data_IF_338837636387
#
_entry.id   IF_338837636387
#
_cell.length_a   1.000
_cell.length_b   1.000
_cell.length_c   1.000
_cell.angle_alpha   90.00
_cell.angle_beta   90.00
_cell.angle_gamma   90.00
#
_symmetry.space_group_name_H-M   'P 1'
#
loop_
_entity.id
_entity.type
_entity.pdbx_description
1 polymer ?
#
# COMPACT_ATOMS: atom_id res chain seq x y z
N UNK A 1 -16.60 -32.36 -8.81
CA UNK A 1 -17.72 -31.91 -8.65
C UNK A 1 -16.84 -30.78 -7.61
N UNK A 2 -16.73 -29.13 -8.28
CA UNK A 2 -16.52 -28.20 -7.18
C UNK A 2 -17.06 -27.96 -5.81
N UNK A 3 -15.84 -28.14 -4.82
CA UNK A 3 -16.70 -28.00 -4.23
C UNK A 3 -16.54 -26.30 -3.39
N UNK A 4 -17.85 -26.01 -2.32
CA UNK A 4 -18.05 -24.63 -2.05
C UNK A 4 -18.30 -23.49 -3.07
N UNK A 5 -18.89 -23.89 -3.89
CA UNK A 5 -18.98 -23.18 -5.12
C UNK A 5 -19.35 -21.66 -4.78
N UNK A 6 -20.16 -21.68 -3.82
CA UNK A 6 -20.51 -20.09 -3.02
C UNK A 6 -19.36 -19.60 -2.59
N UNK A 7 -18.58 -19.81 -2.80
CA UNK A 7 -17.54 -19.01 -2.25
C UNK A 7 -16.76 -18.11 -3.91
N UNK A 8 -16.51 -18.72 -4.96
CA UNK A 8 -16.76 -18.39 -6.17
C UNK A 8 -17.48 -17.22 -6.58
N UNK A 9 -19.29 -17.56 -6.38
CA UNK A 9 -20.00 -16.86 -7.00
C UNK A 9 -20.00 -15.59 -6.10
N UNK A 10 -20.02 -15.80 -4.55
CA UNK A 10 -20.14 -14.36 -3.98
C UNK A 10 -19.02 -13.60 -3.60
N UNK A 11 -17.55 -14.47 -3.82
CA UNK A 11 -16.58 -13.56 -3.63
C UNK A 11 -16.36 -12.82 -5.43
N UNK A 12 -16.89 -13.46 -6.01
CA UNK A 12 -16.78 -12.69 -7.71
C UNK A 12 -17.74 -11.96 -8.09
N UNK A 13 -19.03 -11.74 -7.22
CA UNK A 13 -20.16 -11.17 -7.76
C UNK A 13 -20.09 -9.75 -6.74
N UNK A 14 -19.11 -9.94 -5.62
CA UNK A 14 -18.83 -8.62 -4.15
C UNK A 14 -17.68 -7.95 -4.98
N UNK A 15 -16.99 -8.55 -5.27
CA UNK A 15 -15.54 -8.13 -6.02
C UNK A 15 -15.91 -6.88 -7.71
N UNK A 16 -16.92 -7.68 -8.23
CA UNK A 16 -17.15 -6.90 -9.48
C UNK A 16 -18.49 -5.93 -8.71
N UNK A 17 -18.97 -6.14 -8.09
CA UNK A 17 -19.89 -4.53 -7.28
C UNK A 17 -19.07 -3.53 -6.54
N UNK A 18 -18.21 -4.26 -5.77
CA UNK A 18 -17.03 -3.14 -5.30
C UNK A 18 -16.50 -2.66 -6.14
N UNK A 19 -15.92 -2.85 -7.22
CA UNK A 19 -14.66 -2.42 -8.42
C UNK A 19 -15.21 -1.41 -8.71
N UNK A 20 -16.70 -1.92 -9.15
CA UNK A 20 -18.15 -1.13 -10.01
C UNK A 20 -18.03 0.05 -9.15
N UNK A 21 -18.26 -0.04 -7.94
CA UNK A 21 -19.01 1.05 -7.06
C UNK A 21 -17.38 1.91 -7.02
N UNK A 22 -16.25 1.54 -6.64
CA UNK A 22 -14.72 2.24 -6.73
C UNK A 22 -14.81 3.22 -8.02
N UNK A 23 -14.70 2.60 -9.18
CA UNK A 23 -14.89 2.93 -10.29
C UNK A 23 -16.01 4.30 -10.90
N UNK A 24 -17.39 4.18 -10.11
CA UNK A 24 -18.75 4.34 -11.10
C UNK A 24 -18.39 5.74 -9.85
N UNK A 25 -18.39 5.62 -8.80
CA UNK A 25 -17.95 6.90 -7.75
C UNK A 25 -16.77 7.63 -7.93
N UNK A 26 -15.69 7.19 -8.33
CA UNK A 26 -14.61 7.92 -8.79
C UNK A 26 -13.47 7.93 -6.66
N UNK A 27 -13.56 6.52 -6.43
CA UNK A 27 -13.66 6.96 -4.86
C UNK A 27 -12.03 6.33 -5.00
N UNK A 28 -11.14 7.53 -3.91
CA UNK A 28 -9.88 7.28 -3.70
C UNK A 28 -9.32 6.40 -2.10
N UNK A 29 -8.46 5.59 -1.94
CA UNK A 29 -8.44 5.57 -0.47
C UNK A 29 -8.37 6.61 0.24
N UNK A 30 -8.66 6.56 1.69
CA UNK A 30 -8.89 7.85 2.75
C UNK A 30 -6.75 8.12 2.43
N UNK A 31 -6.89 9.53 2.81
CA UNK A 31 -5.66 9.92 2.95
C UNK A 31 -5.25 9.86 3.96
N UNK A 32 -4.33 8.55 4.70
CA UNK A 32 -3.64 7.69 5.77
C UNK A 32 -2.21 8.33 5.77
N UNK A 33 -1.51 8.54 6.84
CA UNK A 33 -0.20 9.04 6.58
C UNK A 33 0.61 8.24 5.51
N UNK A 34 1.05 8.90 4.81
CA UNK A 34 1.73 8.89 3.22
C UNK A 34 3.04 8.42 3.63
N UNK A 35 3.51 7.07 4.02
CA UNK A 35 4.70 6.52 4.19
C UNK A 35 5.73 7.19 3.10
N UNK A 36 6.67 7.94 3.70
CA UNK A 36 7.64 8.32 2.85
C UNK A 36 9.16 7.31 2.74
N UNK A 37 8.81 6.49 1.59
CA UNK A 37 9.52 5.74 0.75
C UNK A 37 10.11 6.36 -0.63
N UNK A 38 11.90 6.56 -0.46
CA UNK A 38 12.96 6.54 -1.74
C UNK A 38 12.40 6.06 -2.55
N UNK A 39 13.21 6.58 -3.77
CA UNK A 39 13.05 6.09 -5.26
C UNK A 39 13.83 4.69 -5.27
N UNK A 40 14.84 4.39 -4.49
CA UNK A 40 15.62 3.08 -4.23
C UNK A 40 14.69 2.03 -3.93
N UNK A 41 13.62 2.42 -2.85
CA UNK A 41 12.73 0.95 -2.64
C UNK A 41 11.62 1.03 -3.69
N UNK A 42 11.23 1.81 -4.48
CA UNK A 42 10.40 1.81 -4.96
C UNK A 42 9.66 0.59 -5.45
N UNK A 43 10.73 0.01 -6.31
CA UNK A 43 10.69 -1.36 -7.13
C UNK A 43 10.20 -2.39 -5.86
N UNK A 44 11.56 -2.37 -4.39
CA UNK A 44 11.19 -3.46 -3.70
C UNK A 44 9.78 -3.54 -2.81
N UNK A 45 9.17 -2.06 -2.38
CA UNK A 45 8.37 -2.20 -1.64
C UNK A 45 6.94 -2.12 -2.71
N UNK A 46 6.89 -1.80 -3.71
CA UNK A 46 5.22 -1.81 -4.68
C UNK A 46 5.37 -2.86 -5.57
N UNK A 47 6.80 -3.54 -5.80
CA UNK A 47 6.83 -4.76 -6.90
C UNK A 47 6.94 -5.92 -6.30
N UNK A 48 8.61 -5.64 -5.95
CA UNK A 48 9.04 -7.12 -5.38
C UNK A 48 8.58 -7.91 -4.19
N UNK A 49 8.02 -6.95 -3.40
CA UNK A 49 7.41 -7.75 -1.93
C UNK A 49 6.17 -7.37 -1.87
N UNK A 50 4.98 -7.05 -2.70
CA UNK A 50 3.92 -7.51 -2.73
C UNK A 50 3.30 -8.29 -3.64
N UNK A 51 4.33 -8.71 -4.43
CA UNK A 51 4.01 -9.59 -5.72
C UNK A 51 4.54 -11.09 -5.14
N UNK A 52 5.71 -10.94 -5.04
CA UNK A 52 6.34 -11.90 -4.88
C UNK A 52 6.58 -12.44 -3.50
N UNK A 53 6.27 -11.54 -2.29
CA UNK A 53 6.77 -11.88 -0.80
C UNK A 53 5.83 -12.20 -0.29
N UNK A 54 4.72 -11.08 -0.29
CA UNK A 54 3.67 -10.74 0.58
C UNK A 54 2.59 -11.91 0.69
N UNK A 55 2.57 -12.43 -0.87
CA UNK A 55 1.44 -13.54 -1.23
C UNK A 55 1.45 -14.73 -0.84
N UNK A 56 3.10 -15.35 -0.47
CA UNK A 56 3.31 -16.64 0.25
C UNK A 56 3.31 -16.49 1.79
N UNK A 57 3.38 -15.65 2.55
CA UNK A 57 3.12 -14.89 3.81
C UNK A 57 1.79 -14.96 3.99
N UNK A 58 1.21 -14.33 3.09
CA UNK A 58 -0.05 -13.74 3.89
C UNK A 58 -1.43 -14.61 3.16
N UNK A 59 -1.25 -16.12 2.24
CA UNK A 59 -2.10 -16.83 2.41
C UNK A 59 -1.48 -17.89 3.38
N UNK A 60 -0.24 -18.51 3.86
CA UNK A 60 -0.04 -18.98 4.79
C UNK A 60 -0.88 -18.87 6.26
N UNK A 61 -0.80 -17.27 6.40
CA UNK A 61 -1.55 -16.74 7.46
C UNK A 61 -2.76 -16.81 7.94
N UNK A 62 -3.18 -15.97 6.54
CA UNK A 62 -5.12 -16.29 6.92
C UNK A 62 -5.41 -17.86 6.51
N UNK A 63 -4.70 -18.49 5.40
CA UNK A 63 -5.69 -19.58 4.66
C UNK A 63 -4.81 -20.56 4.93
N UNK A 64 -3.76 -21.07 6.09
CA UNK A 64 -2.68 -21.92 5.73
C UNK A 64 -3.40 -22.91 6.57
N UNK A 65 -4.46 -22.70 7.44
CA UNK A 65 -5.54 -23.74 7.93
C UNK A 65 -6.30 -24.78 6.93
N UNK A 66 -6.79 -24.23 5.80
CA UNK A 66 -7.31 -24.84 4.89
C UNK A 66 -6.30 -26.07 3.76
N UNK A 67 -5.39 -26.35 3.68
CA UNK A 67 -3.98 -27.00 3.38
C UNK A 67 -4.63 -28.41 3.72
N UNK A 68 -3.76 -29.41 3.10
CA UNK A 68 -3.40 -30.67 3.54
C UNK A 68 -2.25 -30.84 4.44
N UNK A 69 -1.50 -29.78 4.18
CA UNK A 69 -0.11 -30.12 5.20
C UNK A 69 -0.23 -29.38 6.39
N UNK A 70 0.66 -30.51 7.28
CA UNK A 70 0.53 -29.73 8.51
C UNK A 70 1.58 -28.76 9.28
N UNK A 71 2.55 -28.98 8.20
CA UNK A 71 3.66 -27.96 8.32
C UNK A 71 2.81 -26.61 7.94
N UNK A 72 2.28 -25.85 7.19
CA UNK A 72 1.58 -25.30 6.74
C UNK A 72 0.73 -24.56 7.81
N UNK A 73 -0.30 -25.86 8.33
CA UNK A 73 -1.25 -25.45 9.33
C UNK A 73 -0.27 -25.14 10.93
N UNK A 74 0.88 -25.48 10.93
CA UNK A 74 1.37 -25.29 12.08
C UNK A 74 1.74 -23.81 11.68
N UNK A 75 2.75 -23.44 10.70
CA UNK A 75 2.89 -22.21 10.54
C UNK A 75 1.97 -21.40 10.57
N UNK A 76 0.85 -21.68 9.88
CA UNK A 76 -0.50 -20.49 10.01
C UNK A 76 -0.72 -20.42 11.63
N UNK A 77 -0.62 -21.50 12.60
CA UNK A 77 -0.44 -21.16 14.16
C UNK A 77 0.39 -20.38 14.84
N UNK A 78 1.63 -20.32 14.03
CA UNK A 78 2.62 -19.23 14.19
C UNK A 78 2.58 -17.95 13.51
N UNK A 79 2.77 -17.28 12.45
CA UNK A 79 2.56 -16.16 11.80
C UNK A 79 1.54 -15.51 12.01
N UNK A 80 0.49 -16.05 12.24
CA UNK A 80 -0.49 -14.57 13.32
C UNK A 80 -0.13 -14.10 14.40
N UNK A 81 0.25 -15.01 15.69
CA UNK A 81 0.52 -14.38 16.88
C UNK A 81 1.96 -13.45 16.55
N UNK A 82 2.62 -14.01 15.50
CA UNK A 82 4.09 -13.59 15.63
C UNK A 82 3.94 -11.74 14.55
N UNK A 83 2.88 -11.69 14.01
CA UNK A 83 2.30 -10.52 13.42
C UNK A 83 1.65 -9.33 14.42
N UNK A 84 0.80 -9.94 15.22
CA UNK A 84 0.62 -8.99 16.27
C UNK A 84 1.55 -8.68 17.03
N UNK A 85 2.69 -9.39 17.93
CA UNK A 85 3.43 -9.17 18.45
C UNK A 85 5.13 -7.74 17.40
N UNK A 86 4.78 -8.17 16.44
CA UNK A 86 5.75 -6.96 15.70
C UNK A 86 5.38 -6.13 14.82
N UNK A 87 3.54 -5.77 14.88
CA UNK A 87 2.79 -5.11 14.47
C UNK A 87 2.45 -4.19 15.74
N UNK A 88 2.16 -4.70 16.75
CA UNK A 88 2.02 -4.01 18.40
C UNK A 88 0.74 -4.42 18.74
N UNK A 89 0.52 -4.50 19.81
CA UNK A 89 -1.28 -5.27 20.23
C UNK A 89 -2.26 -3.80 19.91
N UNK A 90 -3.10 -4.12 19.11
CA UNK A 90 -4.44 -4.16 18.90
C UNK A 90 -5.36 -4.85 19.07
N UNK A 91 -6.31 -4.57 20.34
CA UNK A 91 -6.81 -5.41 21.27
C UNK A 91 -8.07 -6.25 20.40
N UNK A 92 -8.82 -5.10 19.09
CA UNK A 92 -9.76 -6.02 18.29
C UNK A 92 -9.05 -7.19 17.40
N UNK A 93 -7.74 -6.77 16.89
CA UNK A 93 -7.31 -7.92 16.41
C UNK A 93 -7.00 -8.91 16.90
N UNK A 94 -6.39 -8.85 18.07
CA UNK A 94 -6.01 -9.90 19.04
C UNK A 94 -7.44 -11.08 18.93
N UNK A 95 -8.32 -10.10 19.63
CA UNK A 95 -9.67 -11.02 19.75
C UNK A 95 -10.20 -11.75 18.42
N UNK A 96 -10.18 -11.05 17.16
CA UNK A 96 -10.07 -11.98 15.95
C UNK A 96 -9.58 -13.15 15.46
N UNK A 97 -7.99 -13.02 15.93
CA UNK A 97 -7.02 -14.09 15.90
C UNK A 97 -7.76 -14.72 17.08
N UNK A 98 -7.37 -14.91 18.03
CA UNK A 98 -8.56 -15.80 19.22
C UNK A 98 -9.89 -16.10 18.68
N UNK A 99 -10.59 -16.01 18.01
CA UNK A 99 -11.83 -16.31 17.35
C UNK A 99 -11.77 -17.16 16.50
N UNK A 100 -10.75 -16.41 15.78
CA UNK A 100 -10.36 -17.65 14.11
C UNK A 100 -9.76 -19.12 14.92
N UNK A 101 -8.70 -18.85 15.90
CA UNK A 101 -8.11 -20.23 16.39
C UNK A 101 -9.06 -21.37 17.43
N UNK A 102 -10.13 -20.19 17.67
CA UNK A 102 -11.53 -21.33 18.71
C UNK A 102 -12.04 -21.81 17.53
N UNK A 103 -12.51 -21.19 16.71
CA UNK A 103 -13.01 -21.85 15.42
C UNK A 103 -12.36 -23.13 14.55
N UNK A 104 -10.77 -22.72 14.15
CA UNK A 104 -10.58 -24.04 13.87
C UNK A 104 -9.98 -24.58 14.99
N UNK A 105 -9.82 -24.82 16.23
CA UNK A 105 -9.98 -25.91 17.14
C UNK A 105 -11.16 -26.81 17.14
N UNK A 106 -12.40 -26.29 17.04
CA UNK A 106 -14.19 -26.56 17.12
C UNK A 106 -14.14 -27.27 16.10
N UNK A 107 -13.51 -26.77 14.56
CA UNK A 107 -13.68 -27.51 13.30
C UNK A 107 -12.78 -28.80 13.54
N UNK A 108 -11.83 -28.94 14.00
CA UNK A 108 -10.51 -30.03 14.20
C UNK A 108 -11.12 -31.23 14.68
N UNK A 109 -11.86 -30.73 15.42
CA UNK A 109 -12.67 -31.57 16.83
C UNK A 109 -14.09 -32.27 16.32
N UNK A 110 -14.81 -31.40 16.23
CA UNK A 110 -15.90 -31.45 15.03
C UNK A 110 -16.39 -32.19 13.67
N UNK A 111 -15.58 -31.51 13.06
CA UNK A 111 -15.43 -31.80 11.60
C UNK A 111 -16.57 -30.99 10.47
N UNK A 112 -17.54 -30.27 11.31
CA UNK A 112 -18.76 -29.67 10.43
C UNK A 112 -18.62 -29.00 9.81
N UNK A 113 -19.01 -28.84 8.36
CA UNK A 113 -18.61 -28.24 7.30
C UNK A 113 -19.08 -26.67 7.60
N UNK A 114 -20.30 -26.42 8.05
CA UNK A 114 -20.42 -24.97 8.48
C UNK A 114 -19.17 -24.39 9.57
N UNK A 115 -18.74 -24.90 10.58
CA UNK A 115 -17.68 -24.32 11.45
C UNK A 115 -16.04 -23.96 10.42
N UNK A 116 -16.13 -24.16 9.22
CA UNK A 116 -15.42 -24.53 8.34
C UNK A 116 -15.68 -23.08 7.22
N UNK A 117 -16.60 -22.93 6.95
CA UNK A 117 -17.73 -22.02 6.21
C UNK A 117 -17.54 -20.63 6.79
N UNK A 118 -17.69 -20.75 8.24
CA UNK A 118 -17.66 -19.54 9.21
C UNK A 118 -16.18 -19.26 9.30
N UNK A 119 -15.29 -20.05 9.57
CA UNK A 119 -13.58 -19.85 9.47
C UNK A 119 -13.14 -19.41 8.45
N UNK A 120 -13.88 -19.56 7.12
CA UNK A 120 -13.30 -19.11 6.25
C UNK A 120 -13.83 -17.59 5.85
N UNK A 121 -15.20 -17.32 6.23
CA UNK A 121 -15.87 -16.01 6.06
C UNK A 121 -14.33 -14.91 7.74
N UNK A 122 -14.92 -15.20 8.65
CA UNK A 122 -14.22 -14.50 9.64
C UNK A 122 -12.23 -14.52 9.03
N UNK A 123 -11.72 -15.42 8.44
CA UNK A 123 -10.29 -15.27 8.26
C UNK A 123 -10.90 -14.51 6.89
N UNK A 124 -11.27 -14.23 5.85
CA UNK A 124 -11.37 -13.42 4.87
C UNK A 124 -11.87 -12.28 5.18
N UNK A 125 -12.70 -11.60 6.48
CA UNK A 125 -12.59 -10.80 6.91
C UNK A 125 -11.71 -9.69 7.91
N UNK A 126 -10.68 -11.18 8.55
CA UNK A 126 -9.78 -10.77 8.92
C UNK A 126 -8.52 -10.19 7.87
N UNK A 127 -8.58 -11.05 6.80
CA UNK A 127 -7.48 -10.09 6.41
C UNK A 127 -7.85 -9.09 5.47
N UNK A 128 -8.94 -8.93 5.01
CA UNK A 128 -9.89 -7.56 4.91
C UNK A 128 -9.31 -6.20 5.91
N UNK A 129 -9.35 -6.08 6.92
CA UNK A 129 -9.53 -5.63 7.77
C UNK A 129 -7.72 -5.27 8.17
N UNK A 130 -6.86 -6.32 7.76
CA UNK A 130 -5.05 -6.43 8.04
C UNK A 130 -4.98 -5.28 6.82
N UNK A 131 -5.72 -4.99 6.06
CA UNK A 131 -5.21 -4.00 5.15
C UNK A 131 -5.59 -2.59 5.46
N UNK A 132 -5.81 -2.76 6.48
CA UNK A 132 -6.43 -0.88 7.26
C UNK A 132 -4.97 -0.73 7.46
N UNK A 133 -4.60 0.52 7.01
CA UNK A 133 -3.02 1.41 8.52
C UNK A 133 -3.45 1.57 9.37
N UNK A 134 -2.32 0.98 9.80
CA UNK A 134 -2.36 0.53 11.21
C UNK A 134 -2.95 2.09 12.31
N UNK A 135 -2.83 3.29 11.65
CA UNK A 135 -3.52 4.51 12.80
C UNK A 135 -4.82 4.85 12.08
N UNK A 136 -5.38 3.66 11.37
CA UNK A 136 -6.94 4.34 10.46
C UNK A 136 -7.97 4.20 11.35
N UNK A 137 -8.82 5.47 11.06
CA UNK A 137 -10.12 5.01 11.92
C UNK A 137 -10.90 4.71 10.96
N UNK A 138 -11.51 3.32 11.04
CA UNK A 138 -12.25 2.74 10.51
C UNK A 138 -13.93 3.65 10.27
N UNK A 139 -14.26 4.18 8.82
CA UNK A 139 -14.66 5.20 8.44
C UNK A 139 -15.66 4.59 7.22
N UNK A 140 -16.49 4.85 6.57
CA UNK A 140 -17.40 4.48 5.98
C UNK A 140 -16.58 4.67 4.47
N UNK A 141 -15.58 5.34 3.60
CA UNK A 141 -14.76 5.75 2.78
C UNK A 141 -14.06 4.12 3.01
N UNK A 142 -13.56 3.79 3.46
CA UNK A 142 -12.68 2.50 3.64
C UNK A 142 -13.57 1.19 3.47
N UNK A 143 -14.92 1.42 3.89
CA UNK A 143 -15.65 0.08 2.95
C UNK A 143 -15.27 -0.80 1.80
N UNK A 144 -15.74 0.13 0.96
CA UNK A 144 -15.29 -0.33 -0.75
C UNK A 144 -13.41 -0.89 -0.92
N UNK A 145 -12.48 -0.42 -0.77
CA UNK A 145 -11.12 -0.85 -0.30
C UNK A 145 -10.91 -2.45 0.30
N UNK A 146 -11.71 -2.23 1.60
CA UNK A 146 -12.25 -3.89 2.09
C UNK A 146 -12.65 -5.02 1.82
N UNK A 147 -14.01 -4.02 1.36
CA UNK A 147 -14.39 -5.32 0.13
C UNK A 147 -13.90 -6.07 -0.89
N UNK A 148 -12.84 -5.27 -1.26
CA UNK A 148 -11.58 -6.15 -2.64
C UNK A 148 -11.50 -6.89 -2.00
N UNK A 149 -10.90 -6.43 -0.80
CA UNK A 149 -9.90 -7.59 0.40
C UNK A 149 -10.53 -8.83 0.82
N UNK A 150 -11.57 -8.34 0.99
CA UNK A 150 -12.65 -9.57 1.67
C UNK A 150 -12.90 -10.73 0.07
N UNK A 151 -13.33 -9.80 -0.57
CA UNK A 151 -14.00 -10.89 -1.80
C UNK A 151 -12.43 -11.59 -2.39
N UNK A 152 -11.38 -11.02 -2.48
CA UNK A 152 -9.92 -11.48 -2.80
C UNK A 152 -9.94 -12.86 -1.82
N UNK A 153 -10.23 -12.65 -0.48
CA UNK A 153 -10.18 -14.00 0.92
C UNK A 153 -11.05 -14.82 0.37
N UNK A 154 -12.54 -14.37 0.02
CA UNK A 154 -13.23 -15.80 -0.30
C UNK A 154 -13.00 -16.57 -1.90
N UNK A 155 -12.33 -15.53 -2.90
CA UNK A 155 -12.18 -16.14 -3.68
C UNK A 155 -10.22 -17.13 -3.85
N UNK A 156 -9.59 -16.68 -3.17
CA UNK A 156 -8.71 -17.45 -2.94
C UNK A 156 -8.62 -19.07 -1.61
N UNK A 157 -9.68 -18.81 -0.87
CA UNK A 157 -10.08 -19.48 -0.05
C UNK A 157 -11.03 -20.81 -0.89
N UNK A 158 -11.50 -20.51 -2.13
CA UNK A 158 -12.11 -21.01 -2.66
C UNK A 158 -11.07 -21.95 -4.09
N UNK A 159 -9.62 -21.15 -4.34
CA UNK A 159 -8.56 -22.08 -4.93
C UNK A 159 -8.14 -23.01 -4.13
N UNK A 160 -7.77 -22.46 -2.38
CA UNK A 160 -7.64 -23.76 -2.23
C UNK A 160 -7.49 -24.83 -1.92
N UNK A 161 -9.34 -24.98 -1.68
CA UNK A 161 -9.89 -25.78 -1.66
C UNK A 161 -10.54 -27.10 -2.94
N UNK A 162 -10.34 -26.31 -3.90
CA UNK A 162 -10.41 -26.79 -5.36
C UNK A 162 -9.03 -27.18 -5.99
N UNK A 163 -7.74 -26.46 -5.58
CA UNK A 163 -6.46 -26.81 -6.44
C UNK A 163 -5.87 -27.24 -5.00
N UNK A 164 -4.88 -26.09 -4.95
CA UNK A 164 -4.06 -26.00 -3.80
C UNK A 164 -3.65 -24.25 -3.28
N UNK A 165 -2.60 -24.47 -2.33
CA UNK A 165 -2.11 -22.83 -2.25
C UNK A 165 -1.13 -22.35 -3.13
N UNK A 166 -0.11 -23.09 -3.85
CA UNK A 166 0.41 -22.78 -5.02
C UNK A 166 -0.81 -21.72 -5.51
N UNK A 167 -1.44 -22.55 -5.88
CA UNK A 167 -2.51 -21.59 -7.11
C UNK A 167 -3.09 -20.62 -6.41
N UNK A 168 -2.93 -20.24 -4.72
CA UNK A 168 -3.68 -19.09 -4.51
C UNK A 168 -2.39 -18.45 -4.24
N UNK A 169 -1.16 -18.36 -4.30
CA UNK A 169 -0.31 -17.65 -3.80
C UNK A 169 0.19 -16.57 -5.51
N UNK A 170 0.25 -17.65 -7.12
CA UNK A 170 0.30 -17.47 -8.34
C UNK A 170 -1.00 -16.30 -8.44
N UNK A 171 -2.16 -16.64 -7.95
CA UNK A 171 -2.98 -15.95 -8.32
C UNK A 171 -3.16 -14.10 -7.39
N UNK A 172 -3.00 -14.01 -6.05
CA UNK A 172 -2.67 -13.44 -5.24
C UNK A 172 -1.70 -12.51 -5.57
N UNK A 173 -0.59 -12.71 -6.21
CA UNK A 173 0.55 -12.37 -6.36
C UNK A 173 0.21 -11.36 -7.75
N UNK A 174 -0.38 -12.10 -8.99
CA UNK A 174 -1.37 -11.44 -10.11
C UNK A 174 -2.03 -10.70 -10.41
N UNK A 175 -2.86 -10.57 -8.71
CA UNK A 175 -3.75 -9.82 -8.39
C UNK A 175 -2.68 -8.21 -8.22
N UNK A 176 -1.98 -9.04 -6.95
CA UNK A 176 -0.59 -7.53 -6.71
C UNK A 176 0.14 -6.80 -7.94
N UNK A 177 -0.03 -7.76 -8.77
CA UNK A 177 0.90 -7.38 -10.35
C UNK A 177 -0.07 -6.34 -10.83
N UNK A 178 -1.37 -6.84 -11.45
CA UNK A 178 -2.33 -5.88 -12.13
C UNK A 178 -2.52 -4.67 -10.96
N UNK A 179 -2.54 -4.63 -9.75
CA UNK A 179 -2.52 -3.28 -9.04
C UNK A 179 -1.20 -2.61 -8.98
N UNK A 180 0.07 -3.09 -8.99
CA UNK A 180 1.39 -2.26 -9.24
C UNK A 180 1.71 -1.71 -10.78
N UNK A 181 0.92 -2.69 -11.11
CA UNK A 181 0.93 -1.81 -12.66
C UNK A 181 0.38 -0.84 -12.99
N UNK A 182 -1.40 -0.89 -12.55
CA UNK A 182 -1.85 0.49 -12.56
C UNK A 182 -1.57 1.51 -11.90
N UNK A 183 -0.80 1.49 -11.06
CA UNK A 183 0.04 2.35 -10.04
C UNK A 183 0.89 3.48 -10.95
N UNK A 184 1.61 2.12 -11.56
CA UNK A 184 3.19 2.81 -12.52
C UNK A 184 2.13 3.35 -13.92
N UNK A 185 1.49 2.58 -14.24
CA UNK A 185 0.79 2.97 -15.32
C UNK A 185 0.02 4.71 -15.21
N UNK A 186 -0.47 4.93 -14.17
CA UNK A 186 -0.96 6.29 -13.57
C UNK A 186 0.23 7.32 -13.19
N UNK A 187 1.68 6.81 -12.52
CA UNK A 187 2.53 7.44 -12.68
C UNK A 187 3.38 8.07 -13.82
N UNK A 188 2.99 7.25 -14.81
CA UNK A 188 3.82 7.24 -15.80
C UNK A 188 2.84 7.95 -17.71
N UNK A 189 1.65 7.56 -17.23
CA UNK A 189 0.58 8.40 -17.94
C UNK A 189 -0.55 9.30 -17.66
N UNK A 190 -0.52 9.51 -16.58
CA UNK A 190 -1.70 9.70 -15.77
C UNK A 190 -1.16 10.95 -14.58
N UNK A 191 0.06 11.46 -14.42
CA UNK A 191 0.26 12.89 -14.36
C UNK A 191 0.24 14.13 -14.96
N UNK A 192 -0.25 15.24 -14.58
CA UNK A 192 0.15 16.20 -15.43
C UNK A 192 1.13 16.96 -15.65
N UNK A 193 2.24 17.12 -16.39
CA UNK A 193 3.25 17.44 -16.58
C UNK A 193 3.00 19.39 -16.55
N UNK A 194 1.84 19.96 -16.40
CA UNK A 194 1.81 21.03 -16.65
C UNK A 194 2.58 21.95 -15.35
N UNK A 195 3.58 22.93 -15.89
CA UNK A 195 4.87 23.43 -14.95
C UNK A 195 4.31 24.33 -13.79
N UNK A 196 4.63 24.34 -12.81
CA UNK A 196 4.03 25.36 -11.32
C UNK A 196 5.71 26.26 -11.54
N UNK A 197 4.70 27.36 -10.91
CA UNK A 197 6.07 28.23 -10.55
C UNK A 197 5.82 29.09 -8.54
N UNK A 198 6.55 29.73 -8.64
CA UNK A 198 6.40 29.97 -7.19
C UNK A 198 7.61 31.33 -7.50
N UNK A 199 7.16 33.06 -7.14
CA UNK A 199 7.74 33.93 -7.30
C UNK A 199 7.88 34.58 -5.98
N UNK A 200 8.58 35.28 -5.58
CA UNK A 200 8.88 35.91 -4.37
C UNK A 200 9.85 36.92 -4.39
N UNK A 201 10.51 37.97 -3.89
CA UNK A 201 11.55 39.29 -3.71
C UNK A 201 13.01 38.20 -3.26
N UNK A 202 13.02 37.03 -2.12
CA UNK A 202 13.97 36.78 -2.05
C UNK A 202 14.36 35.23 -2.86
N UNK A 203 13.14 34.82 -3.82
CA UNK A 203 13.73 33.44 -4.43
C UNK A 203 12.46 33.07 -5.39
N UNK A 204 13.12 32.30 -6.42
CA UNK A 204 12.31 32.06 -7.40
C UNK A 204 12.69 30.54 -7.53
N UNK A 205 11.10 30.05 -7.97
CA UNK A 205 10.96 28.46 -7.64
C UNK A 205 10.15 27.77 -9.03
N UNK A 206 10.72 27.30 -10.45
CA UNK A 206 9.99 26.25 -11.38
C UNK A 206 10.11 24.97 -11.27
N UNK A 207 9.39 24.25 -11.12
CA UNK A 207 9.21 22.76 -11.14
C UNK A 207 8.03 22.11 -12.11
N UNK A 208 8.43 21.28 -12.74
CA UNK A 208 7.30 20.21 -13.94
C UNK A 208 7.70 18.96 -12.91
N UNK A 209 6.33 18.04 -13.08
CA UNK A 209 6.47 16.84 -12.46
C UNK A 209 6.82 15.96 -13.81
N UNK A 210 7.51 14.71 -13.78
CA UNK A 210 8.09 14.04 -15.21
C UNK A 210 7.51 12.73 -15.29
N UNK A 211 7.46 11.97 -16.40
CA UNK A 211 6.96 10.68 -16.28
C UNK A 211 7.54 9.43 -15.39
N UNK A 212 7.34 9.08 -14.74
CA UNK A 212 8.07 7.94 -13.78
C UNK A 212 9.42 6.98 -14.70
N UNK A 213 9.05 6.99 -15.90
CA UNK A 213 9.87 5.62 -16.48
C UNK A 213 11.12 6.76 -17.83
N UNK A 214 10.71 7.90 -17.50
CA UNK A 214 11.44 8.50 -18.35
C UNK A 214 13.68 8.37 -18.25
N UNK A 215 13.72 8.34 -16.99
CA UNK A 215 14.80 8.09 -16.92
C UNK A 215 15.22 7.46 -15.41
N UNK A 216 16.15 7.12 -15.27
CA UNK A 216 16.56 6.35 -14.07
C UNK A 216 17.89 6.89 -13.34
N UNK A 217 18.24 7.96 -13.79
CA UNK A 217 19.34 8.17 -13.26
C UNK A 217 18.87 10.12 -12.72
N UNK A 218 19.00 10.21 -11.78
CA UNK A 218 18.35 11.51 -11.19
C UNK A 218 19.83 12.72 -10.97
N UNK A 219 19.49 13.81 -10.95
CA UNK A 219 20.82 14.65 -10.51
C UNK A 219 20.48 15.88 -9.40
N UNK A 220 20.96 15.93 -8.75
CA UNK A 220 20.61 17.07 -7.14
C UNK A 220 22.56 17.60 -7.65
N UNK A 221 22.28 19.46 -7.95
CA UNK A 221 22.80 20.49 -8.24
C UNK A 221 22.98 21.54 -7.71
N UNK A 222 23.27 21.84 -6.60
CA UNK A 222 23.74 23.36 -6.26
C UNK A 222 25.28 23.72 -6.87
N UNK A 223 24.33 24.84 -7.10
CA UNK A 223 25.52 25.67 -7.88
C UNK A 223 25.38 27.25 -7.33
N UNK A 224 26.32 27.53 -6.05
CA UNK A 224 25.94 29.28 -5.76
C UNK A 224 24.58 29.27 -5.24
N UNK A 225 23.36 30.08 -5.56
CA UNK A 225 22.73 30.70 -5.44
C UNK A 225 21.63 29.64 -6.22
N UNK A 226 22.09 28.63 -6.99
CA UNK A 226 20.94 28.42 -7.77
C UNK A 226 21.39 25.89 -7.26
N UNK A 227 19.98 26.04 -7.51
CA UNK A 227 19.65 24.50 -7.05
C UNK A 227 19.02 23.79 -8.68
N UNK A 228 19.20 23.11 -9.13
CA UNK A 228 18.69 22.26 -10.38
C UNK A 228 18.58 20.76 -9.93
N UNK A 229 17.26 20.44 -10.02
CA UNK A 229 17.16 19.35 -9.90
C UNK A 229 17.03 18.57 -11.06
N UNK A 230 17.22 17.12 -11.62
CA UNK A 230 16.21 16.62 -12.79
C UNK A 230 15.98 15.41 -12.05
N UNK A 231 14.96 14.99 -12.32
CA UNK A 231 14.22 13.06 -12.33
C UNK A 231 14.43 12.68 -11.57
N UNK A 232 14.30 13.73 -10.10
CA UNK A 232 13.78 13.04 -8.60
C UNK A 232 12.88 13.38 -8.00
N UNK A 233 12.17 12.49 -7.32
CA UNK A 233 11.12 12.45 -6.50
C UNK A 233 12.00 13.44 -5.58
N UNK A 234 10.76 13.96 -4.50
CA UNK A 234 10.96 15.37 -3.67
C UNK A 234 11.61 14.45 -2.37
N UNK A 235 11.17 13.34 -1.83
CA UNK A 235 11.21 12.58 -0.99
C UNK A 235 13.63 12.46 -0.78
N UNK A 236 13.71 12.14 -2.09
CA UNK A 236 15.00 12.04 -2.01
C UNK A 236 16.41 13.37 -2.21
N UNK A 237 15.55 14.46 -3.18
CA UNK A 237 16.00 15.69 -2.67
C UNK A 237 15.94 16.03 -1.58
N UNK A 238 14.91 15.97 -0.62
CA UNK A 238 14.87 16.12 0.71
C UNK A 238 16.05 16.02 1.52
N UNK A 239 16.17 14.58 1.08
CA UNK A 239 16.83 13.98 1.66
C UNK A 239 18.49 14.28 1.89
N UNK A 240 18.57 14.58 0.30
CA UNK A 240 20.15 15.33 0.70
C UNK A 240 20.30 16.85 0.87
N UNK A 241 19.05 17.66 0.20
CA UNK A 241 18.72 19.28 0.98
C UNK A 241 19.47 18.85 3.15
N UNK A 242 18.41 18.09 3.50
CA UNK A 242 18.32 18.38 5.28
C UNK A 242 17.14 16.99 5.48
N UNK A 243 17.88 15.87 5.62
CA UNK A 243 17.08 14.77 6.42
C UNK A 243 16.13 14.83 7.07
N UNK A 244 16.94 15.88 8.79
CA UNK A 244 16.33 16.30 9.40
C UNK A 244 14.77 16.87 8.74
N UNK A 245 14.25 17.70 7.57
CA UNK A 245 13.62 17.99 7.41
C UNK A 245 11.73 17.15 7.46
N UNK A 246 12.49 15.94 6.67
CA UNK A 246 11.21 14.81 6.97
C UNK A 246 10.85 14.53 8.21
N UNK A 247 11.63 14.65 9.51
CA UNK A 247 10.79 14.53 10.46
C UNK A 247 9.84 15.60 10.72
N UNK A 248 10.07 16.77 10.48
CA UNK A 248 8.88 17.49 10.31
C UNK A 248 7.44 18.26 8.96
N UNK A 249 8.02 17.36 8.15
CA UNK A 249 7.36 17.60 6.87
C UNK A 249 6.95 16.28 6.02
N UNK A 250 6.05 16.21 5.38
CA UNK A 250 5.25 15.25 4.88
C UNK A 250 5.62 15.44 2.92
N UNK A 251 5.58 14.78 2.39
CA UNK A 251 5.89 14.99 0.74
C UNK A 251 4.70 14.75 0.23
N UNK A 252 3.69 15.57 -0.49
CA UNK A 252 2.40 14.79 -0.54
C UNK A 252 2.50 14.09 -1.69
N UNK A 253 3.33 13.71 -2.82
CA UNK A 253 3.15 13.20 -3.99
C UNK A 253 5.02 12.25 -3.83
N UNK A 254 5.03 11.20 -3.05
CA UNK A 254 6.48 11.09 -2.57
C UNK A 254 6.97 9.97 -3.76
N UNK A 255 5.68 9.42 -4.81
CA UNK A 255 6.61 8.35 -6.05
C UNK A 255 6.92 9.32 -7.14
N UNK A 256 5.99 10.82 -7.24
CA UNK A 256 6.35 11.79 -8.55
C UNK A 256 7.54 12.14 -8.58
N UNK A 257 8.07 12.22 -9.46
CA UNK A 257 9.63 12.98 -10.04
C UNK A 257 9.59 14.50 -11.19
N UNK A 258 10.15 15.12 -10.96
CA UNK A 258 10.53 16.46 -10.57
C UNK A 258 11.70 16.82 -11.45
N UNK A 259 11.44 17.78 -13.21
CA UNK A 259 12.44 18.75 -12.79
C UNK A 259 12.00 20.32 -12.03
N UNK A 260 13.03 20.32 -11.33
CA UNK A 260 12.64 21.72 -10.55
C UNK A 260 14.28 22.70 -10.98
N UNK A 261 13.92 24.07 -10.98
CA UNK A 261 15.34 24.71 -10.91
C UNK A 261 14.65 25.89 -9.77
N UNK A 262 15.63 25.85 -8.92
CA UNK A 262 15.32 27.32 -7.84
C UNK A 262 16.24 28.19 -7.49
N UNK A 263 16.29 28.94 -8.01
CA UNK A 263 17.32 30.46 -6.98
C UNK A 263 17.03 31.70 -6.42
N UNK A 264 17.68 31.26 -5.48
CA UNK A 264 17.49 32.28 -4.21
C UNK A 264 18.52 33.48 -4.41
N UNK A 265 18.12 34.56 -3.68
CA UNK A 265 19.04 35.57 -3.62
C UNK A 265 20.15 35.53 -3.07
N UNK A 266 20.12 34.60 -1.98
CA UNK A 266 21.00 34.41 -0.78
C UNK A 266 21.67 33.43 -1.01
N UNK A 267 22.82 32.66 -1.24
CA UNK A 267 23.23 31.22 -0.94
C UNK A 267 23.27 30.61 0.09
N UNK A 268 23.05 31.44 1.44
CA UNK A 268 23.20 31.24 2.59
C UNK A 268 21.78 30.53 2.91
N UNK A 269 20.40 31.04 2.35
CA UNK A 269 19.23 30.66 2.74
C UNK A 269 18.46 29.86 1.56
N UNK A 270 19.26 29.54 0.38
CA UNK A 270 18.97 28.71 -0.23
C UNK A 270 18.26 27.42 0.14
N UNK A 271 18.88 27.02 1.45
CA UNK A 271 18.33 25.59 1.85
C UNK A 271 16.60 26.08 2.20
N UNK A 272 16.54 27.07 3.24
CA UNK A 272 15.62 27.64 4.09
C UNK A 272 14.53 28.06 2.55
N UNK A 273 14.98 28.86 1.80
CA UNK A 273 14.21 29.43 1.05
C UNK A 273 13.36 27.80 -0.05
N UNK A 274 14.26 27.27 0.00
CA UNK A 274 13.76 26.34 -1.23
C UNK A 274 12.49 25.53 -0.55
N UNK A 275 12.40 25.56 0.77
CA UNK A 275 11.77 24.25 1.65
C UNK A 275 10.65 25.31 1.79
N UNK A 276 10.36 26.86 1.76
CA UNK A 276 9.34 27.98 1.88
C UNK A 276 8.88 27.82 0.46
N UNK A 277 9.54 27.64 -0.47
CA UNK A 277 8.81 27.98 -1.92
C UNK A 277 8.04 26.80 -2.09
N UNK A 278 8.36 25.22 -1.48
CA UNK A 278 8.26 24.14 -1.54
C UNK A 278 6.64 23.72 -0.91
N UNK A 279 6.62 24.55 0.11
CA UNK A 279 5.45 24.37 1.30
C UNK A 279 4.56 25.34 0.92
N UNK A 280 4.46 26.80 0.03
CA UNK A 280 4.15 27.39 -0.69
C UNK A 280 3.40 26.93 -1.64
N UNK A 281 3.63 25.86 -2.44
CA UNK A 281 2.78 25.00 -3.37
C UNK A 281 2.82 23.98 -2.97
N UNK A 282 2.42 23.92 -1.89
CA UNK A 282 1.90 22.24 -1.37
C UNK A 282 2.35 21.00 -1.75
N UNK A 283 3.18 21.22 -2.08
CA UNK A 283 4.82 20.12 -2.55
C UNK A 283 5.13 19.22 -1.06
N UNK A 284 5.41 20.70 -0.28
CA UNK A 284 5.49 19.64 1.00
C UNK A 284 4.10 20.65 2.16
N UNK A 285 4.06 19.79 3.24
CA UNK A 285 3.46 20.19 4.48
C UNK A 285 3.64 19.53 6.11
N UNK A 286 3.13 20.83 6.75
CA UNK A 286 3.56 20.25 7.84
C UNK A 286 2.80 18.82 8.39
N UNK A 287 3.63 18.03 9.08
CA UNK A 287 2.65 17.02 10.41
C UNK A 287 2.03 17.77 10.98
N UNK A 288 0.44 17.33 11.17
CA UNK A 288 -0.22 17.44 12.35
C UNK A 288 0.14 16.67 13.68
N UNK A 289 0.32 17.22 14.40
CA UNK A 289 1.09 16.42 15.89
C UNK A 289 -0.73 16.01 16.12
#
# INVERSE_FOLDING_TARGET
MNKKKWLLISGSVLLSLVLFFIVFFQLTPPLTDIEQSSFKSFYLSSFIFPVLVAPLIEEIRFRGFLTKSKILQGIFLLLTPISLFVAGWDTIIFILVLVIYSIYALYKVYKFDALLDILIIVSSLFFSLHHLPFNANITWSWIPFLGVSFSLGLLFSWVIINKSIIWAFILHGGWNLVVSLLFLGHLHFGISEEPGEVISDEYHLEWKRIPFLNSNSGQYKPNGNVLTITNMNLQDVIGYAGPEILDSMLVTEPFVKYDITFQSENEAELKANFVKALEIDSLLIKKVK
#
